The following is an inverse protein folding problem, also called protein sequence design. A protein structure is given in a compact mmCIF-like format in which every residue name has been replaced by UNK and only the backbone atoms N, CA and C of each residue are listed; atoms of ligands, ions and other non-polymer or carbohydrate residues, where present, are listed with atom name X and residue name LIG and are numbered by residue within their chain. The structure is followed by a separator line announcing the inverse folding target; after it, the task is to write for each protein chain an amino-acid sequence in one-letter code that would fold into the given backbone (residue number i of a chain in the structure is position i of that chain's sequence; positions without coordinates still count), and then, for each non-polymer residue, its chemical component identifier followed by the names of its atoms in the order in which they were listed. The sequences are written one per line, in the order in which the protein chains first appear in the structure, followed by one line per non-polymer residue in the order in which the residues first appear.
data_IF_908013765482
#
_entry.id   IF_908013765482
#
_cell.length_a   1.000
_cell.length_b   1.000
_cell.length_c   1.000
_cell.angle_alpha   90.00
_cell.angle_beta   90.00
_cell.angle_gamma   90.00
#
_symmetry.space_group_name_H-M   'P 1'
#
loop_
_entity.id
_entity.type
_entity.pdbx_description
1 polymer ?
#
# COMPACT_ATOMS: atom_id res chain seq x y z
N UNK A 1 27.18 27.70 11.34
CA UNK A 1 25.40 27.03 12.10
C UNK A 1 25.97 26.51 13.42
N UNK A 2 25.26 27.52 14.32
CA UNK A 2 25.38 26.91 15.46
C UNK A 2 24.23 25.83 15.98
N UNK A 3 25.02 25.01 16.62
CA UNK A 3 24.45 23.74 17.29
C UNK A 3 23.45 24.19 18.39
N UNK A 4 21.94 23.98 18.42
CA UNK A 4 21.69 23.99 18.95
C UNK A 4 20.24 22.84 19.19
N UNK A 5 20.54 22.06 19.88
CA UNK A 5 20.45 20.91 20.52
C UNK A 5 19.16 20.63 21.64
N UNK A 6 18.48 22.22 21.51
CA UNK A 6 16.87 21.78 22.73
C UNK A 6 16.38 20.82 22.45
N UNK A 7 16.25 20.02 21.38
CA UNK A 7 15.11 19.33 21.13
C UNK A 7 15.90 17.89 20.90
N UNK A 8 16.90 17.96 21.46
CA UNK A 8 17.65 16.06 22.35
C UNK A 8 17.52 16.23 23.69
N UNK A 9 16.89 16.98 24.14
CA UNK A 9 16.35 16.60 25.85
C UNK A 9 16.22 15.76 26.17
N UNK A 10 16.33 15.17 27.61
CA UNK A 10 16.51 13.89 27.34
C UNK A 10 14.73 13.12 27.51
N UNK A 11 14.61 12.66 26.09
CA UNK A 11 12.84 12.40 26.07
C UNK A 11 13.24 10.01 26.59
N UNK A 12 12.15 9.95 27.01
CA UNK A 12 11.96 8.58 27.15
C UNK A 12 11.43 8.27 26.05
N UNK A 13 11.13 6.49 25.86
CA UNK A 13 10.71 5.85 25.03
C UNK A 13 9.19 6.00 24.82
N UNK A 14 8.50 6.29 26.11
CA UNK A 14 7.12 7.05 26.29
C UNK A 14 6.63 8.51 25.76
N UNK A 15 8.25 9.33 25.97
CA UNK A 15 7.81 10.63 25.70
C UNK A 15 7.81 11.16 23.93
N UNK A 16 8.57 9.94 23.20
CA UNK A 16 8.51 9.84 22.03
C UNK A 16 6.91 9.03 21.61
N UNK A 17 6.20 8.38 21.99
CA UNK A 17 5.36 8.01 21.38
C UNK A 17 4.28 9.06 21.28
N UNK A 18 4.62 10.02 22.90
CA UNK A 18 3.50 10.98 22.78
C UNK A 18 3.89 12.44 21.66
N UNK A 19 4.38 11.97 21.36
CA UNK A 19 4.94 12.84 20.37
C UNK A 19 4.52 13.59 19.26
N UNK A 20 3.74 14.43 18.55
CA UNK A 20 3.51 14.84 17.56
C UNK A 20 4.20 14.10 16.23
N UNK A 21 3.87 12.77 15.18
CA UNK A 21 4.44 12.80 14.71
C UNK A 21 5.63 13.71 13.59
N UNK A 22 4.62 15.04 12.87
CA UNK A 22 5.47 16.13 12.20
C UNK A 22 6.97 16.62 13.14
N UNK A 23 6.30 16.72 14.60
CA UNK A 23 7.63 16.80 15.25
C UNK A 23 8.70 16.12 15.43
N UNK A 24 8.32 15.06 15.39
CA UNK A 24 9.05 13.91 15.75
C UNK A 24 10.14 13.49 14.46
N UNK A 25 9.72 14.09 13.10
CA UNK A 25 9.73 13.59 12.10
C UNK A 25 11.14 14.87 11.79
N UNK A 26 10.83 15.98 12.34
CA UNK A 26 11.54 17.53 12.36
C UNK A 26 12.51 17.37 13.39
N UNK A 27 12.63 16.30 14.47
CA UNK A 27 13.19 16.14 15.44
C UNK A 27 14.89 15.15 14.89
N UNK A 28 14.12 14.03 14.16
CA UNK A 28 14.69 13.05 13.80
C UNK A 28 15.75 13.80 12.27
N UNK A 29 14.99 14.60 11.64
CA UNK A 29 15.82 15.54 10.47
C UNK A 29 17.38 16.06 11.01
N UNK A 30 16.99 17.49 12.57
CA UNK A 30 17.74 17.45 12.94
C UNK A 30 18.96 16.60 13.83
N UNK A 31 18.96 15.54 14.53
CA UNK A 31 19.52 14.54 14.52
C UNK A 31 20.54 14.07 13.61
N UNK A 32 19.95 13.78 12.14
CA UNK A 32 20.88 13.36 11.44
C UNK A 32 21.98 14.50 11.24
N UNK A 33 21.30 15.78 11.15
CA UNK A 33 22.25 16.74 10.80
C UNK A 33 23.24 17.13 11.78
N UNK A 34 22.94 17.20 12.39
CA UNK A 34 23.79 17.48 13.84
C UNK A 34 24.42 16.39 14.31
N UNK A 35 24.39 15.20 14.25
CA UNK A 35 24.72 13.95 14.42
C UNK A 35 26.28 13.98 13.25
N UNK A 36 26.08 14.41 12.58
CA UNK A 36 26.84 14.29 10.98
C UNK A 36 27.63 15.65 11.47
N UNK A 37 27.13 16.57 11.67
CA UNK A 37 28.02 17.93 11.82
C UNK A 37 29.15 17.71 13.25
N UNK A 38 28.64 16.97 13.92
CA UNK A 38 29.09 17.07 15.68
C UNK A 38 30.37 16.04 15.38
N UNK A 39 30.29 15.06 14.33
CA UNK A 39 31.02 13.98 13.67
C UNK A 39 32.58 14.94 12.95
N UNK A 40 31.97 15.37 11.74
CA UNK A 40 32.98 15.70 10.64
C UNK A 40 33.30 17.35 11.16
N UNK A 41 32.94 18.19 12.22
CA UNK A 41 33.21 18.78 12.44
C UNK A 41 33.88 19.21 13.76
N UNK A 42 33.27 18.98 14.50
CA UNK A 42 33.15 19.19 16.21
C UNK A 42 34.42 17.90 16.82
N UNK A 43 34.18 17.10 16.62
CA UNK A 43 35.27 15.86 17.09
C UNK A 43 36.35 16.63 16.99
N UNK A 44 36.52 16.35 15.20
CA UNK A 44 37.68 16.64 14.72
C UNK A 44 38.47 17.84 15.31
N UNK A 45 37.97 19.04 15.42
CA UNK A 45 38.29 20.36 15.81
C UNK A 45 38.48 19.62 17.43
N UNK A 46 38.36 19.33 18.45
CA UNK A 46 37.84 18.80 19.72
C UNK A 46 39.77 18.28 20.05
N UNK A 47 39.47 16.57 18.83
CA UNK A 47 40.61 15.80 19.09
C UNK A 47 42.13 16.65 18.66
N UNK A 48 41.79 17.90 17.79
CA UNK A 48 43.00 18.13 16.92
C UNK A 48 43.29 19.90 18.60
N UNK A 49 42.64 19.87 19.27
CA UNK A 49 42.95 20.94 20.34
C UNK A 49 43.25 20.13 21.11
N UNK A 50 42.57 19.43 21.91
CA UNK A 50 43.08 18.50 23.02
C UNK A 50 44.44 17.97 22.67
N UNK A 51 45.01 17.29 21.38
CA UNK A 51 46.78 17.17 21.02
C UNK A 51 47.54 18.30 21.05
N UNK A 52 47.16 19.30 20.48
CA UNK A 52 47.68 20.52 20.43
C UNK A 52 47.80 20.64 22.08
N UNK A 53 47.08 21.19 23.08
CA UNK A 53 47.21 21.57 24.71
C UNK A 53 47.80 20.43 25.44
N UNK A 54 47.52 18.93 25.40
CA UNK A 54 47.96 18.56 26.15
C UNK A 54 48.65 17.21 25.50
N UNK A 55 48.83 17.02 24.43
CA UNK A 55 49.93 15.59 23.91
C UNK A 55 51.04 16.21 23.80
N UNK A 56 52.02 17.64 24.75
CA UNK A 56 53.06 17.65 24.90
C UNK A 56 53.63 17.37 26.59
N UNK A 57 52.42 16.79 27.57
CA UNK A 57 52.12 16.73 28.82
C UNK A 57 51.87 14.78 29.21
N UNK A 58 52.65 14.40 30.08
CA UNK A 58 52.60 13.09 30.67
C UNK A 58 53.03 11.79 29.32
N UNK A 59 54.01 12.38 28.25
CA UNK A 59 54.38 11.88 27.43
C UNK A 59 53.23 11.18 26.42
N UNK A 60 51.83 12.15 25.83
CA UNK A 60 50.78 12.09 25.46
C UNK A 60 50.40 11.04 25.51
N UNK A 61 50.07 10.19 26.91
CA UNK A 61 49.56 9.38 27.35
C UNK A 61 47.65 9.91 27.26
N UNK A 62 47.74 11.38 27.80
CA UNK A 62 46.61 11.62 28.91
C UNK A 62 45.48 12.67 28.23
N UNK A 63 45.85 13.13 26.44
CA UNK A 63 45.06 14.00 25.78
C UNK A 63 43.90 13.21 25.20
N UNK A 64 44.34 11.94 24.69
CA UNK A 64 43.01 11.10 24.36
C UNK A 64 41.97 10.88 25.27
N UNK A 65 42.31 10.48 26.80
CA UNK A 65 41.38 10.12 27.87
C UNK A 65 40.39 11.38 27.88
N UNK A 66 40.95 12.69 27.30
CA UNK A 66 40.61 14.01 27.91
C UNK A 66 39.32 13.87 26.31
N UNK A 67 39.93 14.17 25.46
CA UNK A 67 39.11 14.08 24.64
C UNK A 67 37.84 13.16 24.31
N UNK A 68 38.08 12.19 24.52
CA UNK A 68 36.96 11.08 24.73
C UNK A 68 36.07 11.51 25.96
N UNK A 69 36.39 11.54 27.06
CA UNK A 69 35.52 12.51 27.93
C UNK A 69 34.69 13.20 27.77
N UNK A 70 34.92 14.30 27.23
CA UNK A 70 34.70 15.24 26.58
C UNK A 70 33.51 14.93 24.94
N UNK A 71 33.83 14.38 24.45
CA UNK A 71 33.03 13.40 23.50
C UNK A 71 31.72 12.46 23.69
N UNK A 72 32.26 12.07 24.77
CA UNK A 72 31.20 11.07 25.42
C UNK A 72 30.06 11.33 26.20
N UNK A 73 29.95 12.96 26.47
CA UNK A 73 29.18 14.00 27.03
C UNK A 73 28.21 14.06 25.98
N UNK A 74 28.64 14.11 24.77
CA UNK A 74 28.39 15.10 23.78
C UNK A 74 27.58 13.95 22.86
N UNK A 75 27.69 12.49 23.17
CA UNK A 75 27.49 11.89 22.49
C UNK A 75 26.36 10.86 22.70
N UNK A 76 26.95 11.10 23.92
CA UNK A 76 25.45 10.07 25.17
C UNK A 76 24.01 10.71 24.51
N UNK A 77 23.65 12.13 24.25
CA UNK A 77 22.60 13.03 24.10
C UNK A 77 22.28 12.54 22.98
N UNK A 78 23.05 12.13 21.66
CA UNK A 78 22.68 11.36 20.63
C UNK A 78 22.29 10.61 20.23
N UNK A 79 23.06 9.08 21.52
CA UNK A 79 22.86 7.98 21.64
C UNK A 79 21.40 8.01 22.21
N UNK A 80 21.22 8.34 23.15
CA UNK A 80 19.62 8.62 23.65
C UNK A 80 18.89 8.53 23.80
N UNK A 81 18.60 9.96 22.11
CA UNK A 81 17.47 10.34 21.36
C UNK A 81 17.32 9.27 20.11
N UNK A 82 18.21 8.51 19.75
CA UNK A 82 18.23 7.29 18.90
C UNK A 82 17.63 6.19 19.26
N UNK A 83 18.18 6.20 20.33
CA UNK A 83 17.89 5.26 21.37
C UNK A 83 15.90 4.98 21.68
N UNK A 84 15.90 6.19 21.97
CA UNK A 84 14.26 6.28 22.19
C UNK A 84 13.41 6.45 21.20
N UNK A 85 13.89 6.50 19.19
CA UNK A 85 13.16 6.52 18.94
C UNK A 85 13.42 5.42 18.05
N UNK A 86 14.38 4.61 18.03
CA UNK A 86 14.01 3.26 17.70
C UNK A 86 13.66 2.14 18.83
N UNK A 87 12.84 2.45 20.26
CA UNK A 87 12.04 1.68 20.99
C UNK A 87 10.87 1.90 20.68
N UNK A 88 10.50 3.56 20.29
CA UNK A 88 9.31 3.78 20.32
C UNK A 88 8.59 2.84 19.51
N UNK A 89 7.39 3.17 19.63
CA UNK A 89 6.15 2.27 18.73
C UNK A 89 6.52 2.17 17.32
N UNK A 90 5.98 1.22 17.17
CA UNK A 90 6.25 0.52 15.87
C UNK A 90 5.19 0.50 14.57
N UNK A 91 4.44 2.06 14.52
CA UNK A 91 4.06 2.44 13.73
C UNK A 91 4.50 2.47 11.55
N UNK A 92 4.27 1.82 10.61
CA UNK A 92 4.81 1.96 9.32
C UNK A 92 4.95 3.05 8.62
N UNK A 93 4.31 4.23 9.12
CA UNK A 93 5.27 5.31 8.68
C UNK A 93 6.67 5.63 8.95
N UNK A 94 6.55 5.29 10.59
CA UNK A 94 8.23 5.36 11.51
C UNK A 94 9.59 4.73 10.67
N UNK A 95 9.20 3.86 9.91
CA UNK A 95 10.20 2.90 9.17
C UNK A 95 11.02 3.98 8.22
N UNK A 96 10.65 4.76 7.20
CA UNK A 96 11.56 5.81 6.64
C UNK A 96 11.98 6.64 7.55
N UNK A 97 12.01 6.76 8.70
CA UNK A 97 12.31 7.57 9.20
C UNK A 97 13.61 6.86 10.25
N UNK A 98 13.54 5.77 10.60
CA UNK A 98 14.41 4.76 10.84
C UNK A 98 15.42 4.35 9.99
N UNK A 99 14.81 4.34 9.25
CA UNK A 99 16.00 3.89 7.67
C UNK A 99 16.68 5.21 7.03
N UNK A 100 16.40 6.64 7.12
CA UNK A 100 17.21 7.91 7.13
C UNK A 100 17.99 7.76 7.89
N UNK A 101 17.72 7.41 9.39
CA UNK A 101 18.99 7.23 10.23
C UNK A 101 20.13 6.12 10.33
N UNK A 102 19.18 5.05 9.82
CA UNK A 102 19.91 4.13 9.77
C UNK A 102 21.62 4.34 8.48
N UNK A 103 20.75 4.74 7.19
CA UNK A 103 21.58 5.51 6.24
C UNK A 103 22.63 6.66 6.55
N UNK A 104 21.96 6.79 7.75
CA UNK A 104 22.98 8.07 8.02
C UNK A 104 24.02 7.41 8.82
N UNK A 105 23.99 6.80 9.80
CA UNK A 105 24.77 5.86 10.52
C UNK A 105 26.33 5.24 9.64
N UNK A 106 25.49 4.17 9.03
CA UNK A 106 26.26 3.86 7.61
C UNK A 106 27.15 4.53 6.84
N UNK A 107 26.54 5.58 6.75
CA UNK A 107 27.77 6.42 5.95
C UNK A 107 28.80 6.81 6.53
N UNK A 108 28.20 7.30 7.88
CA UNK A 108 29.68 7.93 8.82
C UNK A 108 30.04 6.80 9.34
N UNK A 109 29.86 5.14 9.68
CA UNK A 109 30.72 4.73 10.07
C UNK A 109 32.33 4.83 10.12
N UNK A 110 32.79 4.86 9.12
CA UNK A 110 34.25 5.20 8.57
C UNK A 110 34.99 5.72 9.76
N UNK A 111 34.35 7.27 9.60
CA UNK A 111 34.84 8.57 9.72
C UNK A 111 34.53 8.43 11.10
N UNK A 112 33.70 7.69 11.65
CA UNK A 112 33.56 7.58 13.29
C UNK A 112 34.65 6.49 14.10
N UNK A 113 34.77 5.79 13.00
CA UNK A 113 36.22 5.01 13.72
C UNK A 113 37.29 5.29 14.01
N UNK A 114 37.46 6.02 12.72
CA UNK A 114 38.82 6.90 12.60
C UNK A 114 39.14 7.82 13.84
N UNK A 115 37.91 8.78 14.22
CA UNK A 115 37.35 9.66 15.21
C UNK A 115 37.95 9.10 16.73
N UNK A 116 37.38 7.75 16.90
CA UNK A 116 37.35 7.30 18.04
C UNK A 116 38.31 5.88 18.19
N UNK A 117 39.50 5.69 17.08
CA UNK A 117 40.27 4.72 17.32
C UNK A 117 40.80 4.63 18.73
N UNK A 118 41.17 3.65 19.00
CA UNK A 118 42.14 3.22 20.51
C UNK A 118 40.91 3.00 21.64
N UNK A 119 41.92 2.35 22.78
CA UNK A 119 40.72 1.39 24.02
C UNK A 119 40.48 3.04 24.31
N UNK A 120 40.68 4.01 24.72
CA UNK A 120 39.98 5.03 25.07
C UNK A 120 38.51 5.21 24.43
N UNK A 121 38.59 5.10 23.26
CA UNK A 121 37.24 5.53 22.59
C UNK A 121 36.09 3.99 22.24
N UNK A 122 36.40 3.13 22.72
CA UNK A 122 36.51 1.90 22.56
C UNK A 122 34.69 1.70 22.96
N UNK A 123 34.34 2.03 24.13
CA UNK A 123 33.02 2.38 24.86
C UNK A 123 32.01 3.05 23.95
N UNK A 124 32.41 4.26 23.13
CA UNK A 124 31.33 4.62 22.64
C UNK A 124 31.26 4.21 21.04
N UNK A 125 32.45 3.49 20.63
CA UNK A 125 32.64 3.05 19.53
C UNK A 125 31.33 1.53 19.36
N UNK A 126 31.28 0.83 20.57
CA UNK A 126 30.64 -0.18 21.35
C UNK A 126 28.55 0.35 21.16
N UNK A 127 28.65 1.63 21.79
CA UNK A 127 27.70 2.31 21.64
C UNK A 127 26.91 2.62 19.89
N UNK A 128 27.73 3.06 19.50
CA UNK A 128 27.37 3.11 17.99
C UNK A 128 26.61 2.17 17.59
N UNK A 129 27.40 0.86 17.13
CA UNK A 129 27.29 -0.21 17.09
C UNK A 129 25.95 -0.64 17.91
N UNK A 130 25.57 -0.65 19.16
CA UNK A 130 24.31 -1.35 19.76
C UNK A 130 23.13 -0.16 18.79
N UNK A 131 23.42 1.07 18.64
CA UNK A 131 22.43 2.12 17.73
C UNK A 131 21.90 1.50 16.58
N UNK A 132 23.21 1.28 15.84
CA UNK A 132 22.93 0.15 14.66
C UNK A 132 22.15 -0.72 15.00
N UNK A 133 22.54 -1.73 15.67
CA UNK A 133 21.68 -2.67 15.68
C UNK A 133 20.26 -2.68 16.24
N UNK A 134 19.83 -1.72 16.96
CA UNK A 134 18.86 -0.83 17.23
C UNK A 134 17.78 -1.08 16.01
N UNK A 135 18.24 0.15 14.96
CA UNK A 135 18.15 0.81 14.23
C UNK A 135 17.10 -0.59 12.99
N UNK A 136 18.62 -1.49 13.19
CA UNK A 136 18.43 -2.47 12.19
C UNK A 136 16.88 -3.22 12.85
N UNK A 137 16.71 -3.75 13.53
CA UNK A 137 16.15 -4.29 14.07
C UNK A 137 14.78 -4.02 14.51
N UNK A 138 14.63 -2.53 14.71
CA UNK A 138 13.49 -1.59 15.02
C UNK A 138 12.47 -1.74 13.62
N UNK A 139 13.88 -1.21 12.32
CA UNK A 139 13.27 -1.32 10.82
C UNK A 139 12.67 -2.81 10.79
N UNK A 140 13.26 -3.48 10.89
CA UNK A 140 12.48 -5.09 10.43
C UNK A 140 11.77 -5.18 10.96
N UNK A 141 11.29 -4.71 12.52
CA UNK A 141 10.23 -5.19 12.92
C UNK A 141 9.01 -4.56 12.74
N UNK A 142 8.88 -3.00 12.39
CA UNK A 142 8.12 -2.38 11.65
C UNK A 142 7.66 -2.81 10.26
N UNK A 143 8.65 -3.41 9.80
CA UNK A 143 8.27 -4.18 8.39
C UNK A 143 7.33 -5.33 8.61
N UNK A 144 7.52 -5.80 9.40
CA UNK A 144 6.78 -7.65 9.36
C UNK A 144 5.63 -7.20 10.17
N UNK A 145 5.60 -6.79 11.31
CA UNK A 145 4.46 -5.98 12.13
C UNK A 145 3.19 -5.17 11.20
N UNK A 146 3.74 -4.51 10.59
CA UNK A 146 3.07 -4.11 8.80
C UNK A 146 1.97 -5.29 8.14
N UNK A 147 3.20 -6.16 7.93
CA UNK A 147 2.62 -7.44 7.29
C UNK A 147 1.71 -8.58 7.98
N UNK A 148 1.93 -8.42 8.92
CA UNK A 148 1.02 -9.14 10.24
C UNK A 148 -0.28 -8.51 10.71
N UNK A 149 -0.09 -7.37 10.72
CA UNK A 149 -1.72 -6.21 10.96
C UNK A 149 -2.30 -6.06 9.55
N UNK A 150 -2.04 -6.40 8.37
CA UNK A 150 -2.69 -6.10 7.16
C UNK A 150 -3.30 -8.26 6.68
N UNK A 151 -2.45 -8.99 7.64
CA UNK A 151 -2.94 -10.47 7.54
C UNK A 151 -4.17 -10.98 8.66
N UNK A 152 -3.94 -9.87 9.57
CA UNK A 152 -4.76 -10.02 10.73
C UNK A 152 -6.24 -9.57 10.85
N UNK A 153 -6.38 -8.84 10.01
CA UNK A 153 -7.60 -7.52 9.54
C UNK A 153 -7.80 -6.84 10.65
N UNK A 154 -6.76 -6.11 10.93
CA UNK A 154 -6.62 -5.46 12.21
C UNK A 154 -7.07 -4.02 12.02
N UNK A 155 -7.63 -3.88 10.49
CA UNK A 155 -8.32 -2.98 10.45
C UNK A 155 -9.92 -2.44 10.70
N UNK A 156 -10.30 -3.88 11.19
CA UNK A 156 -11.47 -4.83 11.95
C UNK A 156 -13.02 -4.21 10.95
N UNK A 157 -12.35 -3.48 10.08
CA UNK A 157 -13.45 -3.07 9.10
C UNK A 157 -14.49 -3.67 8.29
N UNK A 158 -15.53 -3.65 8.08
CA UNK A 158 -16.14 -5.40 7.50
C UNK A 158 -15.88 -4.45 5.65
N UNK A 159 -15.72 -5.34 4.94
CA UNK A 159 -15.90 -5.11 3.35
C UNK A 159 -16.17 -4.58 2.87
N UNK A 160 -16.17 -3.50 1.85
CA UNK A 160 -17.13 -2.05 1.61
C UNK A 160 -18.18 -2.45 0.42
N UNK A 161 -19.37 -1.98 1.09
CA UNK A 161 -20.64 -2.76 0.54
C UNK A 161 -21.29 -2.52 -0.57
N UNK A 162 -20.39 -1.56 -1.59
CA UNK A 162 -20.61 -1.00 -2.78
C UNK A 162 -19.29 -2.23 -3.53
N UNK A 163 -18.84 -2.99 -2.89
CA UNK A 163 -17.35 -3.32 -3.33
C UNK A 163 -15.90 -2.71 -4.04
N UNK A 164 -15.98 -1.64 -3.68
CA UNK A 164 -14.83 -0.73 -3.79
C UNK A 164 -13.68 -1.48 -2.97
N UNK A 165 -12.68 -0.53 -4.01
CA UNK A 165 -11.23 -0.63 -3.14
C UNK A 165 -11.04 -0.43 -2.00
N UNK A 166 -11.00 -1.42 -0.78
CA UNK A 166 -10.39 -1.16 0.86
C UNK A 166 -8.96 0.03 0.92
N UNK A 167 -9.56 0.67 1.80
CA UNK A 167 -8.34 1.95 1.76
C UNK A 167 -7.34 1.29 2.56
N UNK A 168 -7.36 -0.14 3.29
CA UNK A 168 -6.04 -0.69 3.26
C UNK A 168 -4.74 -1.09 2.25
N UNK A 169 -5.77 -1.62 1.21
CA UNK A 169 -4.76 -2.14 0.01
C UNK A 169 -4.37 -1.07 -0.40
N UNK A 170 -4.83 0.47 -0.54
CA UNK A 170 -4.19 2.06 -1.51
C UNK A 170 -3.56 2.09 -0.55
N UNK A 171 -3.46 2.22 0.94
CA UNK A 171 -2.64 2.40 1.76
C UNK A 171 -1.49 1.37 1.62
N UNK A 172 -1.48 -0.04 1.53
CA UNK A 172 -0.31 -1.13 1.31
C UNK A 172 0.59 -0.78 0.15
N UNK A 173 -0.10 -0.46 -0.95
CA UNK A 173 0.52 -0.31 -2.48
C UNK A 173 1.25 1.19 -2.35
N UNK A 174 0.80 2.19 -1.42
CA UNK A 174 1.33 3.03 -1.71
C UNK A 174 3.01 3.43 -1.41
N UNK A 175 2.60 2.42 0.34
CA UNK A 175 3.31 2.28 1.26
C UNK A 175 4.86 1.70 0.81
N UNK A 176 4.29 0.38 -0.16
CA UNK A 176 5.48 -0.54 -0.63
C UNK A 176 5.89 -0.21 -2.06
N UNK A 177 5.34 0.77 -2.69
CA UNK A 177 5.76 1.71 -3.62
C UNK A 177 6.57 3.17 -3.32
N UNK A 178 6.84 3.16 -1.91
CA UNK A 178 7.32 4.42 -1.48
C UNK A 178 9.04 3.70 -0.99
N UNK A 179 8.48 2.38 -0.42
CA UNK A 179 9.55 1.45 0.25
C UNK A 179 10.28 1.20 -0.63
N UNK A 180 10.03 0.52 -1.86
CA UNK A 180 10.33 0.20 -3.41
C UNK A 180 11.15 1.60 -3.97
N UNK A 181 11.18 2.73 -3.60
CA UNK A 181 11.59 3.87 -4.68
C UNK A 181 12.99 3.49 -4.51
N UNK A 182 13.88 4.42 -5.48
CA UNK A 182 15.44 4.71 -5.53
C UNK A 182 15.98 4.89 -3.59
N UNK A 183 15.08 6.09 -3.30
CA UNK A 183 15.66 6.65 -2.14
C UNK A 183 15.58 5.37 -0.74
N UNK A 184 14.45 4.67 -0.80
CA UNK A 184 14.38 3.51 0.33
C UNK A 184 14.79 1.85 0.16
N UNK A 185 14.48 1.70 -1.09
CA UNK A 185 14.79 0.65 -1.71
C UNK A 185 16.53 -0.08 -1.18
N UNK A 186 17.72 0.75 -1.28
CA UNK A 186 18.86 0.10 -0.21
C UNK A 186 19.34 0.27 0.69
N UNK A 187 18.72 1.49 1.25
CA UNK A 187 18.83 1.54 2.97
C UNK A 187 18.26 0.05 3.31
N UNK A 188 16.50 -0.01 3.08
CA UNK A 188 15.90 -1.16 3.61
C UNK A 188 16.27 -2.98 3.45
N UNK A 189 17.15 -2.94 1.90
CA UNK A 189 17.86 -4.22 1.64
C UNK A 189 18.67 -4.35 2.69
N UNK A 190 19.48 -3.27 2.74
CA UNK A 190 21.00 -3.38 3.65
C UNK A 190 20.73 -4.05 5.10
N UNK A 191 19.47 -3.12 5.77
CA UNK A 191 18.58 -3.48 7.01
C UNK A 191 18.43 -4.87 6.70
N UNK A 192 17.54 -5.84 6.06
CA UNK A 192 17.34 -6.57 5.98
C UNK A 192 18.45 -7.92 5.64
N UNK A 193 19.49 -7.88 4.95
CA UNK A 193 20.75 -8.62 4.92
C UNK A 193 21.25 -8.51 6.07
N UNK A 194 21.45 -7.50 6.84
CA UNK A 194 22.34 -7.24 8.39
C UNK A 194 21.40 -7.86 9.19
N UNK A 195 19.96 -7.96 9.25
CA UNK A 195 19.46 -8.51 10.45
C UNK A 195 19.50 -10.44 9.81
N UNK A 196 19.68 -10.50 8.41
CA UNK A 196 19.43 -12.10 8.40
C UNK A 196 21.06 -12.83 8.98
N UNK A 197 22.17 -12.03 8.24
CA UNK A 197 23.24 -12.27 8.80
C UNK A 197 23.56 -11.88 10.28
N UNK A 198 23.23 -11.56 10.95
CA UNK A 198 23.41 -11.40 12.97
C UNK A 198 22.41 -12.49 13.51
N UNK A 199 21.55 -13.16 12.74
CA UNK A 199 20.40 -14.05 13.17
C UNK A 199 21.06 -15.30 12.81
N UNK A 200 21.60 -15.44 11.31
CA UNK A 200 21.91 -16.75 10.88
C UNK A 200 23.34 -16.97 10.81
N UNK A 201 23.88 -16.36 11.62
CA UNK A 201 25.93 -16.15 11.59
C UNK A 201 26.68 -16.02 10.46
N UNK A 202 27.82 -16.15 11.03
CA UNK A 202 29.03 -15.95 9.54
C UNK A 202 29.06 -16.98 8.45
N UNK A 203 28.45 -18.10 8.39
CA UNK A 203 28.12 -19.38 8.04
C UNK A 203 27.16 -19.43 6.27
N UNK A 204 26.31 -18.34 6.57
CA UNK A 204 25.51 -17.72 5.82
C UNK A 204 25.72 -17.60 4.14
N UNK A 205 25.82 -17.92 3.01
CA UNK A 205 25.63 -17.29 1.94
C UNK A 205 25.36 -15.72 1.19
N UNK A 206 26.32 -15.06 0.89
CA UNK A 206 25.50 -13.89 0.74
C UNK A 206 24.52 -14.20 -0.53
N UNK A 207 23.10 -14.05 -0.35
CA UNK A 207 22.30 -13.59 -1.21
C UNK A 207 22.40 -12.47 -1.63
N UNK A 208 22.06 -12.08 -3.16
CA UNK A 208 22.05 -10.98 -3.66
C UNK A 208 20.87 -10.22 -2.31
N UNK A 209 21.18 -8.73 -2.38
CA UNK A 209 20.47 -7.99 -1.34
C UNK A 209 19.15 -7.37 -2.03
N UNK A 210 19.14 -7.23 -3.30
CA UNK A 210 17.99 -7.01 -4.52
C UNK A 210 16.69 -8.22 -4.19
N UNK A 211 17.56 -9.69 -3.98
CA UNK A 211 16.89 -10.67 -3.97
C UNK A 211 15.33 -10.74 -2.46
N UNK A 212 16.20 -10.25 -1.30
CA UNK A 212 15.25 -10.21 -0.08
C UNK A 212 14.56 -9.60 -0.01
N UNK A 213 15.51 -7.67 -0.28
CA UNK A 213 13.65 -6.95 -0.31
C UNK A 213 12.78 -7.32 -1.41
N UNK A 214 13.32 -7.63 -2.47
CA UNK A 214 11.93 -8.58 -3.33
C UNK A 214 11.06 -9.28 -2.13
N UNK A 215 11.75 -10.80 -1.89
CA UNK A 215 10.91 -11.88 -1.03
C UNK A 215 10.28 -11.37 0.03
N UNK A 216 11.46 -9.79 0.62
CA UNK A 216 9.55 -9.09 1.87
C UNK A 216 9.18 -8.51 1.24
N UNK A 217 8.91 -8.14 0.56
CA UNK A 217 7.60 -7.17 -0.13
C UNK A 217 6.76 -8.17 -0.80
N UNK A 218 7.21 -9.29 -1.31
CA UNK A 218 6.20 -10.56 -1.96
C UNK A 218 5.65 -11.00 -0.63
N UNK A 219 6.22 -11.32 0.56
CA UNK A 219 5.39 -11.77 1.78
C UNK A 219 4.64 -10.77 2.26
N UNK A 220 4.42 -9.43 2.18
CA UNK A 220 3.47 -8.54 2.69
C UNK A 220 2.56 -8.63 1.40
N UNK A 221 2.83 -9.04 0.11
CA UNK A 221 1.87 -8.86 -1.03
C UNK A 221 1.24 -9.79 -0.92
N UNK A 222 1.27 -11.29 -0.40
CA UNK A 222 0.73 -12.39 -0.27
C UNK A 222 -0.36 -12.39 1.11
N UNK A 223 0.02 -11.64 2.15
CA UNK A 223 -0.44 -11.05 3.33
C UNK A 223 -2.14 -10.23 3.10
N UNK A 224 -1.14 -9.19 2.07
CA UNK A 224 -2.46 -8.19 1.40
C UNK A 224 -3.53 -9.32 0.64
N UNK A 225 -3.36 -10.39 -0.47
CA UNK A 225 -4.21 -11.42 -1.22
C UNK A 225 -4.87 -12.02 -0.04
N UNK A 226 -4.33 -12.55 1.00
CA UNK A 226 -5.15 -13.39 2.27
C UNK A 226 -6.42 -12.09 2.43
N UNK A 227 -5.83 -11.36 3.10
CA UNK A 227 -6.44 -10.22 3.53
C UNK A 227 -7.99 -10.35 2.06
N UNK A 228 -7.57 -9.89 1.14
CA UNK A 228 -8.52 -9.61 0.22
C UNK A 228 -9.32 -10.68 -0.17
N UNK A 229 -9.09 -11.79 0.20
CA UNK A 229 -9.83 -13.16 -0.21
C UNK A 229 -10.63 -13.27 1.07
N UNK A 230 -10.22 -13.18 2.43
CA UNK A 230 -10.80 -12.73 3.52
C UNK A 230 -12.16 -11.97 3.81
N UNK A 231 -12.00 -11.02 3.18
CA UNK A 231 -12.53 -9.86 2.56
C UNK A 231 -13.99 -10.34 1.67
N UNK A 232 -13.51 -10.74 0.59
CA UNK A 232 -14.52 -11.68 -0.43
C UNK A 232 -15.04 -12.27 0.19
N UNK A 233 -14.97 -13.23 0.92
CA UNK A 233 -16.03 -14.28 1.70
C UNK A 233 -16.91 -14.07 2.33
N UNK A 234 -16.77 -12.58 2.96
CA UNK A 234 -17.74 -12.06 3.93
C UNK A 234 -18.72 -11.84 3.32
N UNK A 235 -19.01 -11.17 1.74
CA UNK A 235 -20.09 -10.90 1.36
C UNK A 235 -21.00 -12.22 0.93
N UNK A 236 -22.61 -11.17 1.60
CA UNK A 236 -23.47 -12.28 1.49
C UNK A 236 -24.26 -12.26 -0.12
N UNK A 237 -23.84 -11.18 -0.79
CA UNK A 237 -24.76 -11.37 -2.16
C UNK A 237 -23.75 -12.07 -2.75
N UNK A 238 -24.23 -12.99 -4.22
CA UNK A 238 -23.58 -14.05 -5.12
C UNK A 238 -22.40 -13.25 -5.96
N UNK A 239 -22.74 -11.98 -6.38
CA UNK A 239 -22.35 -11.41 -7.52
C UNK A 239 -21.55 -10.38 -6.98
N UNK A 240 -21.37 -9.70 -5.87
CA UNK A 240 -20.91 -8.44 -5.47
C UNK A 240 -19.07 -9.11 -5.15
N UNK A 241 -18.81 -10.05 -4.35
CA UNK A 241 -17.58 -10.77 -4.33
C UNK A 241 -16.79 -10.62 -5.51
N UNK A 242 -17.18 -11.22 -6.53
CA UNK A 242 -16.91 -10.79 -7.96
C UNK A 242 -16.62 -9.53 -8.10
N UNK A 243 -17.14 -8.39 -8.18
CA UNK A 243 -17.01 -7.16 -8.10
C UNK A 243 -15.37 -6.30 -7.20
N UNK A 244 -16.00 -6.79 -6.36
CA UNK A 244 -15.24 -6.59 -5.40
C UNK A 244 -13.43 -7.29 -5.41
N UNK A 245 -13.25 -8.40 -6.05
CA UNK A 245 -12.31 -9.04 -6.51
C UNK A 245 -11.61 -8.08 -7.81
N UNK A 246 -12.67 -7.88 -8.54
CA UNK A 246 -12.44 -7.34 -9.83
C UNK A 246 -11.45 -6.04 -9.55
N UNK A 247 -12.20 -4.98 -9.00
CA UNK A 247 -11.83 -4.30 -8.56
C UNK A 247 -10.48 -3.87 -7.72
N UNK A 248 -10.56 -4.88 -7.08
CA UNK A 248 -9.25 -4.80 -5.77
C UNK A 248 -7.92 -5.20 -6.57
N UNK A 249 -8.10 -6.14 -7.17
CA UNK A 249 -6.66 -7.00 -8.05
C UNK A 249 -6.72 -5.99 -9.24
N UNK A 250 -7.20 -5.20 -10.07
CA UNK A 250 -7.14 -4.84 -11.42
C UNK A 250 -6.52 -3.27 -10.92
N UNK A 251 -7.15 -3.01 -9.05
CA UNK A 251 -6.24 -1.80 -8.95
C UNK A 251 -5.16 -1.73 -8.38
N UNK A 252 -4.69 -3.11 -7.95
CA UNK A 252 -3.49 -3.38 -7.13
C UNK A 252 -2.19 -3.86 -8.70
N UNK A 253 -2.75 -4.19 -9.60
CA UNK A 253 -2.30 -4.61 -11.16
C UNK A 253 -1.47 -3.10 -11.33
N UNK A 254 -2.82 -2.16 -11.59
CA UNK A 254 -2.82 -1.08 -12.49
C UNK A 254 -1.42 -0.06 -11.57
N UNK A 255 -1.81 -0.02 -10.58
CA UNK A 255 -0.96 0.71 -9.70
C UNK A 255 0.38 0.95 -9.35
N UNK A 256 0.82 -0.59 -9.32
CA UNK A 256 1.88 -1.72 -9.43
C UNK A 256 2.59 -1.55 -10.44
N UNK A 257 2.32 -1.70 -11.65
CA UNK A 257 2.91 -1.85 -13.06
C UNK A 257 3.37 -0.93 -13.78
N UNK A 258 4.62 -0.47 -14.26
CA UNK A 258 5.43 0.28 -14.45
C UNK A 258 5.88 1.39 -13.06
N UNK A 259 5.81 0.54 -11.93
CA UNK A 259 6.66 1.61 -10.80
C UNK A 259 8.41 0.83 -10.49
N UNK A 260 8.84 1.50 -9.30
CA UNK A 260 9.77 0.59 -9.20
C UNK A 260 9.14 -0.51 -8.48
N UNK A 261 8.08 -0.67 -7.63
CA UNK A 261 7.76 -1.66 -6.95
C UNK A 261 7.47 -2.70 -7.73
N UNK A 262 6.90 -2.40 -9.20
CA UNK A 262 6.41 -3.40 -10.44
C UNK A 262 7.98 -4.06 -11.13
N UNK A 263 8.99 -3.49 -11.16
CA UNK A 263 10.15 -3.68 -11.44
C UNK A 263 10.83 -4.84 -10.22
N UNK A 264 10.69 -4.28 -9.65
CA UNK A 264 11.20 -5.24 -8.06
C UNK A 264 10.53 -6.72 -8.32
N UNK A 265 9.28 -6.61 -8.24
CA UNK A 265 8.27 -7.84 -8.30
C UNK A 265 8.49 -8.75 -9.72
N UNK A 266 8.80 -8.38 -10.49
CA UNK A 266 8.43 -8.37 -12.21
C UNK A 266 7.21 -8.46 -12.72
N UNK A 267 7.65 -8.32 -14.12
CA UNK A 267 5.84 -8.37 -14.17
C UNK A 267 4.85 -9.43 -14.31
N UNK A 268 6.04 -10.83 -14.82
CA UNK A 268 5.11 -11.87 -14.72
C UNK A 268 4.43 -12.43 -13.67
N UNK A 269 4.99 -11.94 -11.97
CA UNK A 269 4.64 -11.79 -11.15
C UNK A 269 3.03 -11.06 -10.67
N UNK A 270 3.52 -10.48 -11.56
CA UNK A 270 2.38 -8.90 -11.65
C UNK A 270 1.15 -9.83 -12.40
N UNK A 271 1.04 -10.02 -13.57
CA UNK A 271 0.40 -10.95 -14.31
C UNK A 271 -0.55 -12.18 -13.85
N UNK A 272 0.62 -12.61 -13.32
CA UNK A 272 -0.46 -14.30 -12.92
C UNK A 272 -1.12 -13.89 -11.74
N UNK A 273 -0.75 -13.45 -10.20
CA UNK A 273 -1.05 -12.93 -8.98
C UNK A 273 -2.18 -12.35 -9.30
N UNK A 274 -2.32 -11.09 -10.21
CA UNK A 274 -3.53 -9.72 -9.89
C UNK A 274 -3.85 -9.26 -11.15
N UNK A 275 -3.57 -9.77 -12.28
CA UNK A 275 -4.15 -9.42 -13.69
C UNK A 275 -4.95 -10.45 -13.98
N UNK A 276 -4.78 -11.88 -13.72
CA UNK A 276 -5.41 -12.74 -14.50
C UNK A 276 -6.65 -13.05 -13.18
N UNK A 277 -6.08 -12.94 -11.61
CA UNK A 277 -7.26 -13.05 -10.96
C UNK A 277 -8.29 -11.52 -11.14
N UNK A 278 -7.94 -10.79 -11.62
CA UNK A 278 -8.80 -9.62 -11.63
C UNK A 278 -9.76 -9.64 -13.13
N UNK A 279 -9.32 -10.68 -14.00
CA UNK A 279 -9.75 -11.04 -15.11
C UNK A 279 -11.01 -12.39 -14.87
N UNK A 280 -10.54 -13.25 -14.06
CA UNK A 280 -11.29 -13.81 -13.75
C UNK A 280 -12.17 -13.55 -13.09
N UNK A 281 -12.18 -13.01 -12.30
CA UNK A 281 -13.34 -12.18 -11.67
C UNK A 281 -14.32 -11.48 -12.26
N UNK A 282 -13.51 -10.81 -13.22
CA UNK A 282 -14.80 -10.02 -14.61
C UNK A 282 -15.42 -10.69 -14.57
N UNK A 283 -14.97 -12.28 -15.75
CA UNK A 283 -15.44 -13.48 -16.53
C UNK A 283 -16.25 -13.97 -15.26
N UNK A 284 -16.76 -14.21 -14.09
CA UNK A 284 -17.20 -14.58 -13.38
C UNK A 284 -18.52 -13.52 -12.43
N UNK A 285 -18.24 -12.22 -12.40
CA UNK A 285 -19.14 -11.42 -12.62
C UNK A 285 -20.02 -11.69 -13.75
N UNK A 286 -19.82 -11.44 -15.24
CA UNK A 286 -20.54 -11.57 -16.47
C UNK A 286 -21.34 -13.07 -16.61
N UNK A 287 -20.74 -13.79 -15.56
CA UNK A 287 -21.36 -15.43 -16.03
C UNK A 287 -22.34 -15.54 -15.10
N UNK A 288 -22.21 -14.89 -13.74
CA UNK A 288 -23.38 -14.58 -12.28
C UNK A 288 -24.25 -13.46 -12.69
N UNK A 289 -24.16 -12.30 -13.04
CA UNK A 289 -24.89 -11.22 -13.30
C UNK A 289 -25.85 -11.44 -14.55
N UNK A 290 -25.14 -11.80 -15.63
CA UNK A 290 -25.63 -11.38 -16.90
C UNK A 290 -25.91 -12.90 -17.75
N UNK A 291 -25.07 -13.97 -17.80
CA UNK A 291 -25.36 -15.04 -18.54
C UNK A 291 -26.76 -15.92 -18.43
N UNK A 292 -27.23 -16.00 -16.97
CA UNK A 292 -28.56 -16.34 -16.50
C UNK A 292 -29.69 -15.60 -17.32
N UNK A 293 -29.56 -14.50 -17.79
CA UNK A 293 -30.77 -13.56 -18.00
C UNK A 293 -30.41 -14.41 -19.72
N UNK A 294 -29.71 -14.47 -19.90
CA UNK A 294 -29.11 -14.82 -21.65
C UNK A 294 -29.60 -15.92 -22.10
N UNK A 295 -29.47 -17.04 -20.56
CA UNK A 295 -29.96 -18.46 -21.07
C UNK A 295 -31.68 -18.24 -21.26
N UNK A 296 -32.50 -17.15 -20.57
CA UNK A 296 -33.79 -16.98 -20.55
C UNK A 296 -34.36 -17.00 -22.12
N UNK A 297 -33.74 -16.23 -22.76
CA UNK A 297 -33.82 -16.03 -24.39
C UNK A 297 -33.04 -17.61 -25.33
N UNK A 298 -32.82 -18.40 -24.79
CA UNK A 298 -32.31 -19.31 -25.53
C UNK A 298 -33.72 -20.45 -26.07
N UNK A 299 -33.46 -20.56 -27.26
CA UNK A 299 -34.15 -21.18 -28.16
C UNK A 299 -34.68 -22.44 -28.21
N UNK A 300 -33.76 -23.13 -28.10
CA UNK A 300 -33.44 -24.67 -27.95
C UNK A 300 -34.45 -25.36 -26.78
N UNK A 301 -34.18 -24.52 -25.67
CA UNK A 301 -35.37 -25.14 -24.75
C UNK A 301 -36.92 -24.81 -25.51
N UNK A 302 -37.44 -23.73 -26.12
CA UNK A 302 -38.87 -23.34 -27.09
C UNK A 302 -39.04 -24.69 -28.02
N UNK A 303 -37.80 -25.54 -28.50
CA UNK A 303 -37.77 -25.67 -29.87
C UNK A 303 -38.33 -27.34 -29.21
N UNK A 304 -37.73 -27.91 -28.07
CA UNK A 304 -38.21 -28.66 -27.51
C UNK A 304 -39.98 -29.50 -26.97
N UNK A 305 -40.05 -28.18 -27.02
CA UNK A 305 -41.62 -28.18 -26.38
C UNK A 305 -43.09 -28.13 -27.42
N UNK A 306 -42.87 -27.72 -28.51
CA UNK A 306 -43.29 -28.24 -29.62
C UNK A 306 -43.44 -27.53 -30.95
N UNK A 307 -43.82 -27.83 -32.20
CA UNK A 307 -43.73 -27.49 -33.91
C UNK A 307 -44.65 -26.49 -33.98
N UNK A 308 -45.79 -25.98 -33.11
CA UNK A 308 -47.09 -25.11 -33.32
C UNK A 308 -47.08 -23.88 -32.58
N UNK A 309 -47.77 -22.64 -33.22
CA UNK A 309 -47.42 -21.76 -32.72
C UNK A 309 -49.13 -21.64 -32.08
N UNK A 310 -48.40 -22.04 -30.24
CA UNK A 310 -50.34 -22.77 -30.00
C UNK A 310 -50.11 -21.35 -28.50
N UNK A 311 -50.80 -21.22 -28.32
CA UNK A 311 -51.48 -19.85 -26.93
C UNK A 311 -50.21 -20.17 -26.16
N UNK A 312 -50.11 -21.58 -25.73
CA UNK A 312 -48.51 -21.58 -24.48
C UNK A 312 -47.77 -21.32 -24.94
N UNK A 313 -47.29 -21.84 -26.38
CA UNK A 313 -46.07 -20.85 -26.61
C UNK A 313 -45.39 -19.69 -26.32
N UNK A 314 -46.85 -19.03 -26.48
CA UNK A 314 -46.88 -17.55 -26.78
C UNK A 314 -46.58 -17.03 -25.35
N UNK A 315 -47.35 -17.41 -24.59
CA UNK A 315 -47.55 -17.18 -23.21
C UNK A 315 -45.96 -17.12 -22.52
N UNK A 316 -45.39 -18.53 -22.48
CA UNK A 316 -44.07 -19.03 -22.40
C UNK A 316 -42.71 -17.84 -23.04
N UNK A 317 -42.99 -17.73 -24.28
CA UNK A 317 -42.22 -16.19 -24.94
C UNK A 317 -42.54 -15.56 -24.40
N UNK A 318 -43.34 -14.52 -23.32
CA UNK A 318 -43.82 -13.66 -22.99
C UNK A 318 -43.53 -13.59 -21.35
N UNK A 319 -43.00 -14.65 -20.68
CA UNK A 319 -42.44 -14.79 -19.35
C UNK A 319 -41.17 -15.33 -19.35
N UNK A 320 -40.66 -15.75 -20.42
CA UNK A 320 -39.40 -15.64 -20.42
C UNK A 320 -38.54 -13.85 -20.90
N UNK A 321 -39.25 -13.16 -21.88
CA UNK A 321 -39.10 -11.82 -21.93
C UNK A 321 -39.26 -11.08 -20.53
N UNK A 322 -40.43 -11.07 -20.01
CA UNK A 322 -40.66 -10.55 -18.72
C UNK A 322 -39.09 -10.64 -17.53
N UNK A 323 -39.16 -11.98 -17.51
CA UNK A 323 -38.02 -12.64 -16.80
C UNK A 323 -37.01 -11.82 -17.10
N UNK A 324 -36.61 -11.94 -18.79
CA UNK A 324 -35.55 -11.37 -18.80
C UNK A 324 -34.99 -9.94 -18.66
N UNK A 325 -36.51 -8.92 -18.95
CA UNK A 325 -36.58 -7.29 -19.02
C UNK A 325 -36.08 -7.09 -16.96
N UNK A 326 -37.20 -7.89 -16.17
CA UNK A 326 -36.70 -7.50 -14.74
C UNK A 326 -35.53 -8.31 -14.20
N UNK A 327 -34.53 -8.99 -14.62
CA UNK A 327 -33.27 -9.79 -14.11
C UNK A 327 -32.42 -8.48 -14.67
N UNK A 328 -32.32 -7.82 -15.57
CA UNK A 328 -31.94 -6.80 -16.41
C UNK A 328 -32.00 -5.56 -15.71
N UNK A 329 -33.01 -5.55 -15.16
CA UNK A 329 -33.15 -4.01 -14.34
C UNK A 329 -32.92 -4.37 -13.14
N UNK A 330 -32.95 -5.12 -12.59
CA UNK A 330 -32.49 -5.56 -10.78
C UNK A 330 -31.24 -5.52 -10.82
N UNK A 331 -30.36 -5.94 -11.95
CA UNK A 331 -28.64 -5.85 -12.11
C UNK A 331 -28.87 -4.31 -12.24
N UNK A 332 -29.32 -3.62 -13.20
CA UNK A 332 -29.26 -2.51 -13.42
C UNK A 332 -29.36 -1.53 -12.14
N UNK A 333 -30.23 -1.35 -11.36
CA UNK A 333 -30.26 -0.95 -10.15
C UNK A 333 -29.74 -1.08 -9.40
N UNK A 334 -28.97 -2.28 -9.24
CA UNK A 334 -28.07 -2.56 -8.07
C UNK A 334 -26.98 -1.30 -8.44
N UNK A 335 -25.88 -1.53 -9.84
CA UNK A 335 -25.23 -0.57 -10.57
C UNK A 335 -25.93 1.19 -10.16
N UNK A 336 -27.18 1.31 -10.47
CA UNK A 336 -27.71 2.86 -10.30
C UNK A 336 -27.74 3.12 -8.52
N UNK A 337 -27.76 2.31 -7.77
CA UNK A 337 -28.01 2.39 -6.61
C UNK A 337 -26.87 2.28 -5.53
N UNK A 338 -25.58 2.36 -6.38
CA UNK A 338 -24.42 2.30 -6.22
C UNK A 338 -23.72 0.93 -5.17
N UNK A 339 -24.48 0.14 -5.34
CA UNK A 339 -24.13 -1.43 -4.60
C UNK A 339 -23.57 -2.15 -5.65
N UNK A 340 -23.07 -2.13 -6.81
CA UNK A 340 -21.91 -2.63 -7.72
C UNK A 340 -21.37 -1.29 -8.30
N UNK A 341 -20.04 -1.09 -7.61
CA UNK A 341 -19.49 0.32 -8.17
C UNK A 341 -17.81 -0.10 -8.48
N UNK A 342 -17.98 -0.02 -9.95
CA UNK A 342 -16.47 0.08 -10.73
C UNK A 342 -16.18 1.41 -10.75
N UNK A 343 -15.04 1.63 -10.45
CA UNK A 343 -14.42 3.30 -9.88
C UNK A 343 -13.44 3.68 -11.29
N UNK A 344 -12.38 2.79 -11.72
CA UNK A 344 -11.61 2.31 -13.19
C UNK A 344 -12.65 2.72 -14.09
N UNK A 345 -12.25 3.95 -14.86
CA UNK A 345 -12.76 4.20 -16.23
C UNK A 345 -12.30 2.88 -17.42
N UNK A 346 -11.31 2.53 -17.23
CA UNK A 346 -10.86 1.53 -18.09
C UNK A 346 -11.45 0.19 -18.37
N UNK A 347 -11.30 -0.38 -16.93
CA UNK A 347 -12.05 -1.47 -16.27
C UNK A 347 -13.32 -1.34 -16.48
N UNK A 348 -14.14 -0.55 -15.94
CA UNK A 348 -15.75 -0.45 -16.52
C UNK A 348 -16.36 0.13 -18.05
N UNK A 349 -15.45 0.25 -18.96
CA UNK A 349 -15.68 0.39 -20.35
C UNK A 349 -15.11 -0.93 -20.83
N UNK A 350 -14.63 -1.73 -20.68
CA UNK A 350 -14.17 -3.38 -20.68
C UNK A 350 -15.41 -4.28 -20.68
N UNK A 351 -15.88 -3.96 -19.20
CA UNK A 351 -17.13 -3.90 -18.48
C UNK A 351 -18.01 -4.24 -19.42
N UNK A 352 -18.68 -2.40 -19.64
CA UNK A 352 -19.38 -2.36 -20.44
C UNK A 352 -19.90 -2.97 -21.97
N UNK A 353 -18.34 -2.99 -22.65
CA UNK A 353 -18.60 -3.34 -23.85
C UNK A 353 -18.79 -5.00 -23.86
N UNK A 354 -18.12 -5.81 -22.49
CA UNK A 354 -18.02 -7.30 -22.43
C UNK A 354 -19.59 -7.67 -22.35
N UNK A 355 -20.57 -6.78 -21.83
CA UNK A 355 -22.31 -7.12 -21.34
C UNK A 355 -22.50 -6.85 -22.22
N UNK A 356 -22.29 -6.03 -23.03
CA UNK A 356 -23.01 -5.34 -24.52
C UNK A 356 -23.05 -6.58 -25.41
N UNK A 357 -21.19 -7.27 -25.53
CA UNK A 357 -21.67 -8.01 -26.72
C UNK A 357 -22.06 -9.48 -26.02
N UNK A 358 -22.40 -9.24 -24.60
CA UNK A 358 -22.92 -10.84 -23.97
C UNK A 358 -24.03 -10.52 -24.24
N UNK A 359 -25.30 -9.24 -23.93
CA UNK A 359 -26.67 -9.35 -23.87
C UNK A 359 -27.80 -9.07 -25.20
N UNK A 360 -26.64 -7.88 -26.06
CA UNK A 360 -27.28 -7.35 -26.94
C UNK A 360 -27.68 -8.22 -28.26
N UNK A 361 -26.38 -9.05 -28.46
CA UNK A 361 -26.54 -10.22 -29.70
C UNK A 361 -28.10 -10.90 -29.32
N UNK A 362 -27.70 -12.06 -27.88
CA UNK A 362 -28.94 -12.92 -28.02
C UNK A 362 -30.62 -12.02 -27.98
N UNK A 363 -30.63 -11.06 -27.24
CA UNK A 363 -31.75 -10.15 -27.31
C UNK A 363 -32.19 -9.72 -28.47
N UNK A 364 -31.30 -9.68 -29.00
CA UNK A 364 -32.08 -9.05 -30.93
C UNK A 364 -32.07 -10.44 -31.71
N UNK A 365 -31.60 -11.42 -31.54
CA UNK A 365 -31.98 -12.89 -32.34
C UNK A 365 -33.43 -13.56 -31.95
N UNK A 366 -33.59 -13.06 -30.30
CA UNK A 366 -34.87 -13.79 -29.61
C UNK A 366 -35.87 -12.77 -30.04
N UNK A 367 -35.97 -11.59 -30.31
CA UNK A 367 -36.50 -10.63 -30.75
C UNK A 367 -36.86 -10.87 -32.16
N UNK A 368 -35.91 -11.16 -33.04
CA UNK A 368 -36.71 -11.59 -33.95
C UNK A 368 -37.18 -12.80 -34.31
N UNK A 369 -37.21 -13.27 -33.82
CA UNK A 369 -37.43 -14.88 -33.86
C UNK A 369 -38.93 -14.94 -33.28
N UNK A 370 -39.61 -13.97 -32.59
CA UNK A 370 -40.55 -13.86 -31.71
C UNK A 370 -41.36 -13.00 -31.74
N UNK A 371 -40.71 -11.85 -32.70
CA UNK A 371 -41.54 -10.48 -32.33
C UNK A 371 -43.45 -10.71 -32.86
N UNK A 372 -43.30 -11.35 -33.59
CA UNK A 372 -44.82 -11.88 -34.32
C UNK A 372 -46.11 -12.15 -32.84
N UNK A 373 -44.97 -13.08 -32.11
CA UNK A 373 -46.16 -13.31 -30.83
C UNK A 373 -45.73 -12.65 -29.76
N UNK A 374 -44.95 -11.15 -29.54
CA UNK A 374 -45.12 -10.64 -28.36
C UNK A 374 -45.81 -9.07 -28.74
N UNK A 375 -46.83 -8.82 -27.95
CA UNK A 375 -47.57 -7.56 -28.34
C UNK A 375 -46.66 -6.19 -27.88
N UNK A 376 -46.66 -5.19 -28.75
CA UNK A 376 -46.25 -4.27 -29.34
C UNK A 376 -45.80 -3.52 -27.59
N UNK A 377 -46.54 -3.78 -26.39
CA UNK A 377 -46.08 -3.12 -24.86
C UNK A 377 -45.27 -3.90 -24.39
N UNK A 378 -44.24 -5.52 -24.87
CA UNK A 378 -44.05 -6.37 -23.70
C UNK A 378 -42.41 -6.56 -23.89
N UNK A 379 -41.95 -5.27 -24.98
CA UNK A 379 -40.70 -5.56 -25.36
C UNK A 379 -39.70 -4.18 -25.47
N UNK A 380 -38.93 -4.10 -25.45
CA UNK A 380 -38.17 -2.66 -25.68
C UNK A 380 -37.39 -2.80 -26.70
N UNK A 381 -37.33 -1.58 -27.44
CA UNK A 381 -36.15 -1.38 -28.99
C UNK A 381 -34.85 -1.82 -28.25
N UNK A 382 -34.43 -2.75 -29.37
CA UNK A 382 -32.53 -3.10 -28.84
C UNK A 382 -31.73 -1.71 -28.58
N UNK A 383 -31.70 -0.38 -28.96
CA UNK A 383 -31.47 0.35 -29.38
C UNK A 383 -31.19 0.85 -27.52
N UNK A 384 -32.70 0.95 -26.75
CA UNK A 384 -32.77 1.10 -25.87
C UNK A 384 -32.45 0.39 -24.49
N UNK A 385 -32.39 -0.92 -24.80
CA UNK A 385 -31.26 -1.86 -23.94
C UNK A 385 -29.93 -1.97 -23.81
N UNK A 386 -28.89 -1.73 -25.53
CA UNK A 386 -28.17 -0.66 -25.47
C UNK A 386 -27.60 0.44 -24.53
N UNK A 387 -28.62 1.37 -25.09
CA UNK A 387 -28.60 2.74 -24.21
C UNK A 387 -28.57 2.43 -22.20
N UNK A 388 -29.28 1.53 -21.73
CA UNK A 388 -29.24 1.56 -20.50
C UNK A 388 -28.07 0.85 -20.05
N UNK A 389 -27.14 -0.14 -20.72
CA UNK A 389 -26.09 -0.59 -20.39
C UNK A 389 -24.80 0.74 -20.69
N UNK A 390 -25.28 1.77 -21.09
CA UNK A 390 -23.99 3.09 -21.39
C UNK A 390 -24.91 3.84 -20.17
N UNK A 391 -25.52 3.92 -19.75
CA UNK A 391 -26.05 4.56 -18.69
C UNK A 391 -25.70 3.95 -17.04
N UNK A 392 -25.88 2.50 -17.11
CA UNK A 392 -25.42 2.17 -15.85
C UNK A 392 -23.86 2.27 -15.90
N UNK A 393 -23.06 1.71 -16.63
CA UNK A 393 -21.86 1.84 -16.56
C UNK A 393 -21.24 3.21 -16.87
N UNK A 394 -21.83 4.26 -16.99
CA UNK A 394 -21.13 5.96 -17.09
C UNK A 394 -21.76 6.74 -15.99
N UNK A 395 -22.41 6.06 -15.04
CA UNK A 395 -23.03 6.61 -13.89
C UNK A 395 -22.59 8.39 -13.95
N UNK A 396 -23.77 9.16 -14.12
CA UNK A 396 -24.06 10.26 -13.61
C UNK A 396 -22.98 11.70 -13.77
N UNK A 397 -21.54 11.55 -14.26
CA UNK A 397 -20.45 12.20 -14.00
C UNK A 397 -21.06 13.69 -15.19
N UNK A 398 -22.30 14.44 -14.47
CA UNK A 398 -23.03 15.54 -14.69
C UNK A 398 -23.22 16.43 -13.85
N UNK A 399 -22.14 16.73 -12.79
CA UNK A 399 -22.21 17.70 -12.15
C UNK A 399 -21.27 18.05 -10.69
N UNK A 400 -20.16 18.10 -10.96
CA UNK A 400 -18.82 18.67 -10.94
C UNK A 400 -18.67 19.96 -11.87
N UNK A 401 -19.23 20.89 -10.58
CA UNK A 401 -18.68 22.50 -11.17
C UNK A 401 -17.42 22.21 -11.77
N UNK A 402 -16.68 22.60 -12.62
CA UNK A 402 -15.68 22.88 -13.08
C UNK A 402 -15.51 24.82 -11.76
N UNK A 403 -14.77 24.85 -11.65
CA UNK A 403 -14.18 25.96 -10.79
C UNK A 403 -12.99 26.07 -11.23
N UNK A 404 -12.76 27.07 -12.26
CA UNK A 404 -11.65 27.85 -12.75
C UNK A 404 -10.63 28.77 -11.52
N UNK A 405 -9.58 27.87 -11.47
CA UNK A 405 -8.20 28.85 -10.77
C UNK A 405 -7.45 28.43 -11.14
N UNK A 406 -7.23 29.87 -12.16
CA UNK A 406 -5.84 30.09 -12.78
C UNK A 406 -4.71 30.27 -12.09
N UNK A 407 -3.37 30.07 -12.21
CA UNK A 407 -2.45 30.65 -11.69
C UNK A 407 -1.75 30.19 -10.33
N UNK A 408 -0.72 29.80 -10.69
CA UNK A 408 0.87 30.26 -10.36
C UNK A 408 1.83 29.36 -10.08
N UNK A 409 2.92 28.98 -10.61
CA UNK A 409 4.19 28.59 -10.44
C UNK A 409 4.74 28.98 -8.80
N UNK A 410 5.54 27.90 -8.15
CA UNK A 410 6.75 27.76 -7.34
C UNK A 410 7.07 26.69 -7.04
N UNK A 411 8.25 26.07 -7.06
CA UNK A 411 8.41 24.72 -6.98
C UNK A 411 8.43 24.62 -5.38
N UNK A 412 8.71 23.08 -4.67
CA UNK A 412 8.84 22.59 -3.10
C UNK A 412 7.89 21.16 -3.05
N UNK A 413 8.67 20.10 -3.16
CA UNK A 413 8.20 19.05 -3.32
C UNK A 413 8.47 18.68 -1.92
N UNK A 414 6.88 18.64 -1.00
CA UNK A 414 6.86 17.98 0.13
C UNK A 414 5.88 16.63 -0.01
N UNK A 415 6.11 15.72 0.23
CA UNK A 415 5.14 14.18 -0.07
C UNK A 415 4.04 14.63 0.44
N UNK A 416 2.96 13.86 -0.29
CA UNK A 416 1.77 13.63 0.27
C UNK A 416 1.00 12.41 1.09
N UNK A 417 2.09 12.01 2.46
CA UNK A 417 1.93 11.34 2.70
C UNK A 417 1.27 11.68 4.26
N UNK A 418 1.37 13.06 4.72
CA UNK A 418 0.38 12.87 6.14
C UNK A 418 -0.91 13.42 5.68
N UNK A 419 -1.39 13.33 5.16
CA UNK A 419 -3.09 13.42 4.55
C UNK A 419 -4.04 11.79 4.14
N UNK A 420 -3.33 11.19 4.08
CA UNK A 420 -3.44 9.42 4.43
C UNK A 420 -3.43 8.96 6.05
N UNK A 421 -2.10 9.66 6.39
CA UNK A 421 -1.58 8.51 7.70
C UNK A 421 -2.34 9.45 8.94
N UNK A 422 -3.09 11.06 8.80
CA UNK A 422 -4.21 11.40 9.61
C UNK A 422 -5.34 10.20 10.06
N UNK A 423 -5.72 9.08 9.00
CA UNK A 423 -6.79 8.87 9.09
C UNK A 423 -6.51 7.18 9.99
N UNK A 424 -5.42 7.04 9.84
CA UNK A 424 -4.96 5.76 10.52
C UNK A 424 -4.50 5.98 11.99
N UNK A 425 -4.15 6.96 12.43
CA UNK A 425 -4.05 7.55 13.56
C UNK A 425 -4.91 7.43 14.54
N UNK A 426 -6.01 7.46 14.25
CA UNK A 426 -7.28 7.50 15.21
C UNK A 426 -8.12 6.13 15.16
N UNK A 427 -7.14 5.45 14.23
CA UNK A 427 -7.58 3.68 14.51
C UNK A 427 -7.15 2.94 16.24
N UNK A 428 -5.73 4.10 16.11
CA UNK A 428 -5.27 3.52 17.36
C UNK A 428 -5.13 3.69 18.85
N UNK A 429 -6.56 4.31 18.81
CA UNK A 429 -6.96 4.98 19.99
C UNK A 429 -8.48 4.27 20.30
N UNK A 430 -8.64 3.49 19.97
CA UNK A 430 -10.36 2.61 20.37
C UNK A 430 -10.19 1.42 20.92
N UNK A 431 -8.64 0.74 21.63
CA UNK A 431 -8.62 -0.34 22.32
C UNK A 431 -8.28 -0.36 23.73
N UNK A 432 -8.12 0.62 24.41
CA UNK A 432 -8.67 1.58 25.91
C UNK A 432 -9.97 1.33 26.14
N UNK A 433 -10.76 1.00 26.60
CA UNK A 433 -11.90 0.90 27.13
C UNK A 433 -13.08 0.35 26.82
N UNK A 434 -13.20 -1.03 26.95
CA UNK A 434 -13.57 -1.93 27.93
C UNK A 434 -13.46 -3.34 27.68
#
# INVERSE_FOLDING_TARGET
MRLNPDYLKTYTPEEIDEMEWGTLETAISLWIQHFELALRTVFVSEKKLSNQILGGILDGAVWLECFVKIADKIMAVFFRFGEGVARSNKEPQKLFKLLDMFDSLEKLKTEFSEIFEGEAGADICTRFRELEKLLVHSSSKVFWEFGLQIEDNSDGFPPPQDGSVPKLVRYAINYLKYLASETYSAPMAKVLLTEKTWKAGILSKPEPEENLLRDAIINIMEALQRNVESKKLRYKDRILPQVFAMNTYWYIYMRTRNTELGKLLGEQYLKMNYKVVAEESAYMYQMQAWKPLVRLLDKEELKRENKSENEDTRALIREKMEGFLKGVSEVSQRHRSGSYTIHDVDLREQIKEATVKLVVPAYIEFLNAYSSALPSKSYVKPEAVHGLFNQIFNGSHGKLKRRDSKHRTRGGTSSSFDVESKDLRRLGSYTSDM
#
